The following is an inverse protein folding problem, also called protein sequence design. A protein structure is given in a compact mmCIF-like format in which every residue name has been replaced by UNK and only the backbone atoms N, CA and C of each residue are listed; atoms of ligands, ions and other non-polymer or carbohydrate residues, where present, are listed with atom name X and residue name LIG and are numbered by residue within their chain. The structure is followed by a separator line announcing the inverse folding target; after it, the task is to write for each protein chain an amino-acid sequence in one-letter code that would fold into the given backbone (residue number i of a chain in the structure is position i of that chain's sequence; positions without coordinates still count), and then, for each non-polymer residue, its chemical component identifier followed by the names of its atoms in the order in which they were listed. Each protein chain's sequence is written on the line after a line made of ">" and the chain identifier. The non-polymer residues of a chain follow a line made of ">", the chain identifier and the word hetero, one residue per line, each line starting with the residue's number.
data_IF_950392431576
#
_entry.id   IF_950392431576
#
_cell.length_a   1.000
_cell.length_b   1.000
_cell.length_c   1.000
_cell.angle_alpha   90.00
_cell.angle_beta   90.00
_cell.angle_gamma   90.00
#
_symmetry.space_group_name_H-M   'P 1'
#
loop_
_entity.id
_entity.type
_entity.pdbx_description
1 polymer ?
#
# COMPACT_ATOMS: atom_id res chain seq x y z
N UNK A 1 60.32 -39.82 -50.17
CA UNK A 1 59.41 -38.71 -50.43
C UNK A 1 58.00 -39.11 -50.64
N UNK A 2 57.51 -38.96 -49.47
CA UNK A 2 55.56 -38.90 -49.91
C UNK A 2 55.13 -40.47 -50.32
N UNK A 3 54.53 -40.89 -49.16
CA UNK A 3 53.36 -41.84 -49.88
C UNK A 3 53.02 -43.55 -49.32
N UNK A 4 51.94 -43.96 -48.83
CA UNK A 4 51.34 -45.10 -48.38
C UNK A 4 50.80 -45.30 -47.44
N UNK A 5 51.40 -44.63 -46.36
CA UNK A 5 50.65 -44.45 -44.82
C UNK A 5 49.71 -44.08 -44.61
N UNK A 6 48.88 -42.84 -45.16
CA UNK A 6 47.75 -42.01 -44.91
C UNK A 6 46.55 -42.64 -45.72
N UNK A 7 47.08 -43.21 -46.87
CA UNK A 7 45.40 -44.06 -47.61
C UNK A 7 44.38 -44.99 -47.11
N UNK A 8 45.04 -46.10 -46.27
CA UNK A 8 44.68 -46.94 -45.28
C UNK A 8 44.10 -46.82 -44.27
N UNK A 9 44.49 -45.49 -43.55
CA UNK A 9 43.85 -45.76 -42.15
C UNK A 9 42.40 -44.63 -42.26
N UNK A 10 41.94 -43.83 -43.85
CA UNK A 10 40.79 -43.38 -43.89
C UNK A 10 39.55 -44.40 -44.86
N UNK A 11 39.99 -44.86 -44.95
CA UNK A 11 39.37 -46.45 -45.59
C UNK A 11 38.78 -47.24 -44.72
N UNK A 12 39.52 -47.53 -43.48
CA UNK A 12 38.94 -48.27 -42.94
C UNK A 12 37.53 -47.89 -41.82
N UNK A 13 38.08 -46.44 -41.43
CA UNK A 13 36.77 -45.83 -40.53
C UNK A 13 35.60 -45.52 -41.45
N UNK A 14 35.62 -45.12 -42.96
CA UNK A 14 34.29 -45.25 -43.60
C UNK A 14 33.83 -46.39 -43.75
N UNK A 15 34.29 -47.99 -43.41
CA UNK A 15 33.88 -48.88 -43.69
C UNK A 15 33.43 -49.39 -42.15
N UNK A 16 34.03 -49.04 -41.26
CA UNK A 16 33.10 -48.92 -39.77
C UNK A 16 32.28 -48.63 -39.97
N UNK A 17 32.47 -47.43 -40.53
CA UNK A 17 30.49 -46.53 -40.50
C UNK A 17 29.73 -46.46 -40.55
N UNK A 18 29.93 -47.69 -42.03
CA UNK A 18 28.97 -47.73 -42.66
C UNK A 18 28.28 -49.36 -42.55
N UNK A 19 29.14 -50.09 -41.99
CA UNK A 19 28.37 -51.01 -41.11
C UNK A 19 27.55 -51.57 -39.72
N UNK A 20 27.44 -49.78 -39.26
CA UNK A 20 26.78 -49.67 -38.27
C UNK A 20 25.53 -49.28 -38.46
N UNK A 21 25.49 -48.98 -39.82
CA UNK A 21 23.88 -48.08 -40.43
C UNK A 21 23.25 -49.22 -40.92
N UNK A 22 23.62 -50.66 -41.43
CA UNK A 22 22.54 -51.63 -41.77
C UNK A 22 22.53 -52.40 -40.87
N UNK A 23 23.36 -52.93 -39.78
CA UNK A 23 22.47 -53.57 -38.22
C UNK A 23 21.18 -52.80 -38.30
N UNK A 24 19.90 -52.47 -38.56
CA UNK A 24 19.02 -51.75 -38.32
C UNK A 24 18.97 -52.52 -36.97
N UNK A 25 18.55 -51.48 -35.53
CA UNK A 25 17.97 -52.13 -34.10
C UNK A 25 17.17 -52.86 -34.74
N UNK A 26 16.79 -54.13 -34.84
CA UNK A 26 15.92 -55.07 -34.22
C UNK A 26 15.75 -54.05 -33.03
N UNK A 27 14.33 -53.35 -33.33
CA UNK A 27 13.47 -53.34 -32.34
C UNK A 27 13.26 -54.84 -32.16
N UNK A 28 13.82 -54.81 -30.41
CA UNK A 28 13.13 -56.06 -29.70
C UNK A 28 11.23 -56.05 -30.07
N UNK A 29 11.11 -56.76 -31.04
CA UNK A 29 9.70 -57.47 -31.12
C UNK A 29 9.83 -58.09 -29.94
N UNK A 30 9.35 -57.36 -29.17
CA UNK A 30 8.77 -58.15 -27.71
C UNK A 30 7.56 -58.13 -28.23
N UNK A 31 7.52 -59.34 -28.84
CA UNK A 31 6.17 -59.95 -29.42
C UNK A 31 4.90 -59.53 -28.50
N UNK A 32 4.19 -59.10 -28.55
CA UNK A 32 2.80 -58.94 -28.88
C UNK A 32 2.43 -60.29 -28.32
N UNK A 33 2.02 -59.81 -26.80
CA UNK A 33 1.11 -60.92 -26.18
C UNK A 33 -0.52 -60.52 -26.62
N UNK A 34 -0.92 -61.28 -27.05
CA UNK A 34 -2.33 -61.45 -27.93
C UNK A 34 -3.49 -61.84 -27.13
N UNK A 35 -4.28 -60.77 -26.76
CA UNK A 35 -5.79 -60.47 -26.16
C UNK A 35 -6.59 -59.93 -26.54
N UNK A 36 -7.82 -59.11 -25.86
CA UNK A 36 -8.77 -58.52 -26.81
C UNK A 36 -8.25 -57.32 -27.19
N UNK A 37 -7.16 -57.05 -26.93
CA UNK A 37 -6.68 -55.51 -27.24
C UNK A 37 -5.90 -55.97 -28.93
N UNK A 38 -5.42 -56.61 -29.35
CA UNK A 38 -4.62 -57.72 -30.29
C UNK A 38 -3.18 -56.77 -29.93
N UNK A 39 -2.56 -56.49 -31.14
CA UNK A 39 -0.61 -56.34 -31.31
C UNK A 39 -0.78 -55.04 -31.16
N UNK A 40 -1.22 -54.35 -29.33
CA UNK A 40 -0.66 -53.33 -29.36
C UNK A 40 1.06 -53.17 -28.36
N UNK A 41 1.30 -52.06 -28.25
CA UNK A 41 3.01 -51.85 -27.61
C UNK A 41 2.19 -51.75 -26.14
N UNK A 42 2.96 -52.21 -24.83
CA UNK A 42 2.79 -52.45 -23.63
C UNK A 42 2.08 -51.02 -23.06
N UNK A 43 2.50 -50.31 -23.14
CA UNK A 43 2.20 -49.06 -22.67
C UNK A 43 0.49 -48.18 -23.15
N UNK A 44 0.18 -49.03 -24.63
CA UNK A 44 -0.66 -48.50 -25.54
C UNK A 44 -2.33 -49.08 -25.41
N UNK A 45 -2.06 -50.58 -24.19
CA UNK A 45 -3.06 -51.33 -23.87
C UNK A 45 -4.20 -50.75 -23.13
N UNK A 46 -3.74 -49.75 -21.98
CA UNK A 46 -5.28 -49.26 -21.45
C UNK A 46 -6.15 -48.40 -22.50
N UNK A 47 -5.27 -47.44 -23.45
CA UNK A 47 -6.03 -47.00 -24.44
C UNK A 47 -6.99 -47.22 -25.15
N UNK A 48 -6.06 -48.75 -25.61
CA UNK A 48 -6.80 -49.45 -26.14
C UNK A 48 -8.45 -50.15 -25.63
N UNK A 49 -8.15 -50.18 -24.76
CA UNK A 49 -9.45 -51.06 -23.81
C UNK A 49 -10.44 -49.93 -23.69
N UNK A 50 -9.80 -48.48 -23.49
CA UNK A 50 -10.61 -47.45 -23.59
C UNK A 50 -11.60 -46.98 -24.97
N UNK A 51 -10.94 -47.32 -25.39
CA UNK A 51 -11.81 -47.14 -27.12
C UNK A 51 -12.56 -48.09 -27.72
N UNK A 52 -11.82 -49.53 -26.98
CA UNK A 52 -12.86 -51.13 -27.70
C UNK A 52 -14.11 -50.29 -27.06
N UNK A 53 -13.75 -49.97 -25.66
CA UNK A 53 -15.20 -50.11 -25.08
C UNK A 53 -16.06 -48.94 -24.10
N UNK A 54 -15.45 -48.48 -25.96
CA UNK A 54 -16.38 -46.65 -25.41
C UNK A 54 -17.69 -46.65 -25.06
N UNK A 55 -18.58 -47.52 -25.92
CA UNK A 55 -19.67 -47.68 -25.80
C UNK A 55 -20.08 -48.74 -25.07
N UNK A 56 -19.42 -49.10 -23.73
CA UNK A 56 -19.99 -50.91 -23.41
C UNK A 56 -20.31 -49.15 -21.92
N UNK A 57 -22.28 -49.89 -21.98
CA UNK A 57 -22.32 -48.92 -20.31
C UNK A 57 -21.73 -50.00 -19.42
N UNK A 58 -21.61 -48.94 -18.32
CA UNK A 58 -20.90 -49.27 -16.91
C UNK A 58 -22.00 -48.68 -16.15
N UNK A 59 -22.97 -49.44 -15.66
CA UNK A 59 -23.85 -48.75 -14.60
C UNK A 59 -23.55 -48.62 -12.73
N UNK A 60 -22.79 -49.38 -12.41
CA UNK A 60 -22.00 -49.59 -11.11
C UNK A 60 -21.09 -48.68 -10.70
N UNK A 61 -20.44 -47.98 -11.01
CA UNK A 61 -19.19 -47.43 -10.77
C UNK A 61 -18.62 -46.28 -11.69
N UNK A 62 -18.06 -45.56 -11.50
CA UNK A 62 -16.74 -44.70 -12.39
C UNK A 62 -15.92 -45.10 -12.13
N UNK A 63 -15.48 -45.34 -13.48
CA UNK A 63 -14.24 -46.34 -13.49
C UNK A 63 -13.49 -45.78 -14.96
N UNK A 64 -12.46 -46.64 -15.22
CA UNK A 64 -11.93 -46.69 -16.50
C UNK A 64 -11.19 -48.61 -16.63
N UNK A 65 -11.50 -48.40 -18.48
CA UNK A 65 -11.12 -49.68 -18.79
C UNK A 65 -9.43 -49.76 -18.86
N UNK A 66 -9.11 -50.96 -18.16
CA UNK A 66 -7.66 -51.16 -17.82
C UNK A 66 -7.68 -52.79 -18.76
N UNK A 67 -6.45 -52.98 -19.11
CA UNK A 67 -5.67 -54.17 -19.33
C UNK A 67 -5.15 -54.73 -18.45
N UNK A 68 -5.25 -56.31 -18.10
CA UNK A 68 -4.82 -57.10 -17.45
C UNK A 68 -4.43 -57.99 -17.68
N UNK A 69 -2.69 -57.71 -17.34
CA UNK A 69 -1.84 -58.66 -18.36
C UNK A 69 -1.50 -60.30 -17.77
N UNK A 70 -1.92 -60.58 -16.71
CA UNK A 70 -2.15 -62.22 -16.15
C UNK A 70 -3.47 -62.66 -16.93
N UNK A 71 -4.48 -62.10 -17.38
CA UNK A 71 -5.51 -62.61 -17.54
C UNK A 71 -5.81 -62.28 -19.14
N UNK A 72 -4.99 -61.27 -19.65
CA UNK A 72 -4.84 -61.22 -21.27
C UNK A 72 -6.03 -60.58 -21.57
N UNK A 73 -7.00 -59.68 -20.89
CA UNK A 73 -8.45 -59.01 -21.53
C UNK A 73 -8.71 -57.94 -20.57
N UNK A 74 -9.47 -57.04 -21.40
CA UNK A 74 -9.92 -55.76 -21.11
C UNK A 74 -10.81 -56.04 -19.58
N UNK A 75 -10.13 -55.10 -18.32
CA UNK A 75 -11.07 -54.82 -17.53
C UNK A 75 -11.64 -53.49 -17.08
N UNK A 76 -12.77 -53.30 -16.73
CA UNK A 76 -13.34 -52.08 -16.16
C UNK A 76 -13.06 -51.98 -14.50
N UNK A 77 -12.25 -51.52 -13.96
CA UNK A 77 -11.55 -50.58 -13.15
C UNK A 77 -12.56 -49.51 -12.20
N UNK A 78 -13.29 -50.16 -11.39
CA UNK A 78 -13.64 -48.93 -10.32
C UNK A 78 -12.93 -48.16 -9.40
N UNK A 79 -13.36 -46.67 -10.26
CA UNK A 79 -12.56 -45.95 -9.02
C UNK A 79 -13.08 -46.05 -7.83
N UNK A 80 -12.85 -46.20 -6.26
CA UNK A 80 -13.71 -46.49 -5.36
C UNK A 80 -14.14 -44.77 -5.02
N UNK A 81 -15.06 -45.00 -3.97
CA UNK A 81 -15.70 -43.52 -3.48
C UNK A 81 -14.36 -42.49 -3.13
N UNK A 82 -14.79 -41.70 -4.21
CA UNK A 82 -13.25 -40.73 -3.72
C UNK A 82 -13.48 -39.73 -2.54
N UNK A 83 -12.91 -40.01 -1.59
CA UNK A 83 -12.73 -39.19 -0.32
C UNK A 83 -11.57 -37.94 0.05
N UNK A 84 -11.01 -37.46 -0.70
CA UNK A 84 -9.57 -36.53 -0.90
C UNK A 84 -9.84 -36.23 -2.24
N UNK A 85 -8.89 -34.85 -1.95
CA UNK A 85 -8.67 -33.89 -3.45
C UNK A 85 -7.58 -35.04 -4.31
N UNK A 86 -6.62 -35.70 -3.76
CA UNK A 86 -5.23 -36.84 -4.43
C UNK A 86 -6.18 -37.68 -4.94
N UNK A 87 -7.07 -38.19 -4.17
CA UNK A 87 -8.03 -39.05 -5.06
C UNK A 87 -8.79 -38.72 -6.46
N UNK A 88 -9.19 -37.74 -6.22
CA UNK A 88 -10.17 -36.96 -7.48
C UNK A 88 -9.03 -36.20 -8.51
N UNK A 89 -8.00 -35.90 -8.05
CA UNK A 89 -6.72 -35.38 -9.23
C UNK A 89 -6.33 -36.82 -9.61
N UNK A 90 -5.73 -38.14 -8.96
CA UNK A 90 -5.60 -39.07 -9.99
C UNK A 90 -6.71 -39.95 -10.79
N UNK A 91 -7.90 -39.94 -10.47
CA UNK A 91 -8.73 -40.44 -10.77
C UNK A 91 -9.35 -39.33 -12.22
N UNK A 92 -8.66 -38.52 -12.49
CA UNK A 92 -8.41 -37.75 -13.57
C UNK A 92 -9.33 -36.75 -13.68
N UNK A 93 -10.35 -36.06 -12.82
CA UNK A 93 -11.03 -35.13 -12.38
C UNK A 93 -10.74 -33.67 -12.68
N UNK A 94 -11.45 -33.32 -13.26
CA UNK A 94 -11.13 -31.56 -13.40
C UNK A 94 -10.57 -30.56 -12.09
N UNK A 95 -9.40 -30.10 -12.32
CA UNK A 95 -8.57 -29.76 -11.22
C UNK A 95 -8.75 -28.26 -11.61
N UNK A 96 -9.50 -27.64 -10.74
CA UNK A 96 -9.63 -26.04 -10.58
C UNK A 96 -8.31 -24.86 -10.49
N UNK A 97 -8.15 -23.81 -11.13
CA UNK A 97 -7.10 -22.66 -10.67
C UNK A 97 -7.22 -22.31 -9.53
N UNK A 98 -7.70 -22.27 -8.48
CA UNK A 98 -7.71 -22.32 -6.90
C UNK A 98 -6.61 -22.33 -6.06
N UNK A 99 -6.47 -21.29 -4.86
CA UNK A 99 -5.95 -21.88 -3.83
C UNK A 99 -6.79 -21.69 -2.29
N UNK A 100 -6.92 -22.67 -1.54
CA UNK A 100 -6.22 -24.00 -2.26
C UNK A 100 -6.91 -24.61 -3.82
N UNK A 101 -6.01 -25.52 -4.17
CA UNK A 101 -6.65 -26.33 -5.32
C UNK A 101 -8.20 -26.96 -4.82
N UNK A 102 -8.96 -27.43 -6.11
CA UNK A 102 -10.04 -27.98 -5.85
C UNK A 102 -10.26 -28.99 -7.41
N UNK A 103 -11.02 -29.80 -6.62
CA UNK A 103 -10.82 -31.23 -7.60
C UNK A 103 -12.52 -31.44 -7.76
N UNK A 104 -13.11 -31.52 -8.82
CA UNK A 104 -14.74 -31.89 -9.06
C UNK A 104 -14.71 -32.94 -9.30
N UNK A 105 -15.06 -33.87 -8.15
CA UNK A 105 -15.46 -35.17 -8.94
C UNK A 105 -16.70 -35.76 -9.11
N UNK A 106 -17.14 -37.07 -8.74
CA UNK A 106 -18.17 -37.07 -9.39
C UNK A 106 -19.80 -36.77 -8.56
N UNK A 107 -20.74 -36.73 -9.00
CA UNK A 107 -22.26 -36.22 -8.36
C UNK A 107 -21.87 -34.37 -8.45
N UNK A 108 -20.62 -33.87 -8.85
CA UNK A 108 -20.49 -32.55 -8.63
C UNK A 108 -19.80 -32.01 -7.14
N UNK A 109 -19.33 -33.05 -6.39
CA UNK A 109 -18.65 -33.19 -5.53
C UNK A 109 -17.16 -32.47 -5.16
N UNK A 110 -17.04 -31.60 -4.65
CA UNK A 110 -15.72 -31.02 -4.41
C UNK A 110 -14.91 -31.27 -3.70
N UNK A 111 -13.68 -32.04 -3.66
CA UNK A 111 -12.67 -31.65 -2.93
C UNK A 111 -11.25 -30.73 -2.81
N UNK A 112 -11.34 -30.21 -1.29
CA UNK A 112 -10.27 -29.13 -1.74
C UNK A 112 -9.15 -29.62 -1.12
N UNK A 113 -8.05 -29.44 -1.55
CA UNK A 113 -6.07 -29.62 -1.30
C UNK A 113 -6.25 -29.55 0.32
N UNK A 114 -5.67 -30.31 1.03
CA UNK A 114 -5.68 -29.77 2.59
C UNK A 114 -4.08 -29.40 2.65
N UNK A 115 -4.08 -27.91 2.74
CA UNK A 115 -2.57 -27.12 3.02
C UNK A 115 -2.12 -27.54 4.45
N UNK A 116 -0.82 -28.31 5.02
CA UNK A 116 -0.67 -28.45 6.30
C UNK A 116 0.19 -27.63 7.17
N UNK A 117 0.44 -26.42 6.01
CA UNK A 117 0.93 -25.33 6.37
C UNK A 117 -0.37 -24.09 7.57
N UNK A 118 0.48 -24.04 8.49
CA UNK A 118 -0.44 -23.08 9.42
C UNK A 118 -0.57 -21.41 8.46
N UNK A 119 -1.38 -21.08 7.64
CA UNK A 119 -1.17 -20.29 7.16
C UNK A 119 -1.36 -18.91 8.57
N UNK A 120 -0.25 -18.11 9.05
CA UNK A 120 -0.88 -16.86 9.44
C UNK A 120 -1.52 -15.93 8.75
N UNK A 121 -2.80 -15.97 9.46
CA UNK A 121 -3.71 -14.90 8.37
C UNK A 121 -2.92 -13.78 8.10
N UNK A 122 -3.25 -14.07 6.82
CA UNK A 122 -2.69 -13.13 5.71
C UNK A 122 -3.01 -11.39 6.36
N UNK A 123 -1.80 -11.02 6.19
CA UNK A 123 -1.50 -9.71 7.43
C UNK A 123 -2.52 -8.98 6.06
N UNK A 124 -3.29 -8.39 6.59
CA UNK A 124 -4.79 -7.53 5.52
C UNK A 124 -3.84 -6.41 4.48
N UNK A 125 -4.35 -6.81 3.24
CA UNK A 125 -3.65 -6.52 2.31
C UNK A 125 -3.59 -4.78 2.23
N UNK A 126 -3.51 -3.78 2.41
CA UNK A 126 -3.80 -2.26 2.11
C UNK A 126 -4.20 -1.83 3.93
N UNK A 127 -4.48 -0.30 4.29
CA UNK A 127 -4.49 0.06 5.24
C UNK A 127 -3.28 0.69 5.90
N UNK A 128 -1.84 -0.28 5.46
CA UNK A 128 -0.97 0.68 6.05
C UNK A 128 -0.69 2.20 5.97
N UNK A 129 -0.26 2.82 7.10
CA UNK A 129 0.01 4.40 7.08
C UNK A 129 1.16 4.36 7.39
N UNK A 130 2.24 5.62 6.98
CA UNK A 130 3.75 5.59 7.57
C UNK A 130 3.26 6.55 8.86
N UNK A 131 4.41 7.01 9.01
CA UNK A 131 4.49 8.03 10.87
C UNK A 131 3.84 8.96 10.60
N UNK A 132 3.54 9.70 9.28
CA UNK A 132 2.76 10.78 9.19
C UNK A 132 0.97 10.47 8.52
N UNK A 133 1.05 8.98 8.96
CA UNK A 133 -0.33 8.75 8.90
C UNK A 133 -1.05 8.78 7.25
N UNK A 134 0.30 8.65 6.34
CA UNK A 134 0.22 8.18 4.94
C UNK A 134 -0.05 6.99 4.53
N UNK A 135 -1.22 6.77 3.68
CA UNK A 135 -1.80 5.50 3.02
C UNK A 135 -1.15 5.09 1.93
N UNK A 136 0.61 4.91 2.00
CA UNK A 136 1.37 4.37 1.73
C UNK A 136 1.03 3.53 0.28
N UNK A 137 0.16 2.11 0.30
CA UNK A 137 -0.25 1.14 -0.36
C UNK A 137 -1.16 2.01 -1.42
N UNK A 138 -1.51 3.38 -1.26
CA UNK A 138 -2.55 4.43 -2.12
C UNK A 138 -1.49 5.23 -2.93
N UNK A 139 0.02 5.17 -2.54
CA UNK A 139 0.95 6.05 -3.51
C UNK A 139 0.94 7.61 -2.64
N UNK A 140 0.19 7.57 -1.35
CA UNK A 140 0.40 8.92 -0.88
C UNK A 140 1.85 8.75 0.34
N UNK A 141 2.29 10.04 0.07
CA UNK A 141 3.38 9.96 1.35
C UNK A 141 3.25 11.65 1.73
N UNK A 142 3.64 11.61 2.58
CA UNK A 142 3.86 13.07 3.31
C UNK A 142 4.83 14.27 2.28
N UNK A 143 4.23 15.44 2.34
CA UNK A 143 4.64 16.72 2.12
C UNK A 143 4.74 17.44 2.61
N UNK A 144 6.16 18.11 3.33
CA UNK A 144 6.42 18.86 4.48
C UNK A 144 6.12 20.09 3.79
N UNK A 145 6.12 20.67 2.86
CA UNK A 145 5.72 21.91 1.90
C UNK A 145 4.25 22.39 2.12
N UNK A 146 3.48 21.51 2.04
CA UNK A 146 2.24 20.80 1.92
C UNK A 146 1.02 20.87 3.32
N UNK A 147 2.20 20.14 4.06
CA UNK A 147 1.83 19.86 5.17
C UNK A 147 0.22 18.34 5.57
N UNK A 148 0.62 18.17 4.28
CA UNK A 148 -0.70 16.68 4.36
C UNK A 148 0.21 15.48 3.56
N UNK A 149 -0.61 14.24 3.47
CA UNK A 149 -0.19 13.42 2.52
C UNK A 149 -1.16 13.38 1.03
N UNK A 150 0.08 13.70 0.11
CA UNK A 150 0.00 13.57 -1.14
C UNK A 150 0.60 12.74 -2.01
N UNK A 151 -0.24 12.68 -3.41
CA UNK A 151 0.66 12.19 -4.72
C UNK A 151 1.47 13.00 -5.45
N UNK A 152 3.08 12.38 -5.55
CA UNK A 152 3.71 13.54 -6.57
C UNK A 152 2.65 13.78 -7.58
N UNK A 153 2.39 12.55 -8.32
CA UNK A 153 1.97 13.19 -9.54
C UNK A 153 0.82 13.87 -9.63
N UNK A 154 0.00 14.32 -8.75
CA UNK A 154 -0.97 15.40 -8.51
C UNK A 154 -0.95 16.66 -8.45
N UNK A 155 0.13 16.93 -7.70
CA UNK A 155 1.06 18.17 -7.42
C UNK A 155 1.85 18.52 -8.73
N UNK A 156 1.28 18.99 -10.02
CA UNK A 156 2.03 19.22 -11.21
C UNK A 156 3.11 20.32 -11.12
N UNK A 157 2.37 21.68 -10.33
CA UNK A 157 3.28 22.67 -10.62
C UNK A 157 2.82 23.31 -9.52
N UNK A 158 3.74 24.76 -8.92
CA UNK A 158 3.27 25.56 -8.05
C UNK A 158 2.68 25.77 -7.65
N UNK A 159 1.36 26.61 -8.68
CA UNK A 159 0.06 26.50 -8.38
C UNK A 159 -0.83 25.77 -8.10
N UNK A 160 -0.64 24.37 -7.98
CA UNK A 160 -1.49 23.62 -7.62
C UNK A 160 -0.89 23.02 -6.10
N UNK A 161 0.60 22.99 -5.66
CA UNK A 161 0.72 23.08 -4.62
C UNK A 161 0.66 24.22 -3.67
N UNK A 162 0.48 25.60 -4.14
CA UNK A 162 0.27 26.65 -3.51
C UNK A 162 -1.46 26.32 -3.22
N UNK A 163 -1.91 25.92 -4.19
CA UNK A 163 -3.33 25.71 -3.98
C UNK A 163 -3.66 24.50 -2.35
N UNK A 164 -3.28 23.88 -2.91
CA UNK A 164 -3.13 22.56 -1.78
C UNK A 164 -2.71 23.10 -0.34
N UNK A 165 -1.50 23.95 -0.09
CA UNK A 165 -0.93 24.27 0.83
C UNK A 165 -1.93 25.13 1.43
N UNK A 166 -2.35 26.38 0.81
CA UNK A 166 -3.43 26.95 1.19
C UNK A 166 -4.80 26.74 1.79
N UNK A 167 -5.40 25.20 1.26
CA UNK A 167 -6.47 24.81 1.36
C UNK A 167 -6.09 23.76 3.12
N UNK A 168 -5.10 23.19 2.91
CA UNK A 168 -4.36 22.20 3.94
C UNK A 168 -4.21 23.63 5.12
N UNK A 169 -3.85 24.20 5.11
CA UNK A 169 -3.43 25.54 5.95
C UNK A 169 -5.00 26.23 6.53
N UNK A 170 -6.24 26.02 5.78
CA UNK A 170 -7.31 26.35 6.34
C UNK A 170 -8.26 25.24 6.95
N UNK A 171 -7.99 23.80 6.67
CA UNK A 171 -8.15 22.73 7.17
C UNK A 171 -7.66 22.70 8.28
N UNK A 172 -7.25 22.80 8.63
CA UNK A 172 -5.85 22.49 9.71
C UNK A 172 -5.13 21.43 9.79
N UNK A 173 -4.06 21.56 10.32
CA UNK A 173 -2.89 20.52 10.52
C UNK A 173 -2.87 19.24 11.22
N UNK A 174 -2.65 18.27 11.16
CA UNK A 174 -2.90 16.57 11.79
C UNK A 174 -2.51 15.37 11.24
N UNK A 175 -1.75 14.38 11.39
CA UNK A 175 -1.58 13.18 11.47
C UNK A 175 -2.69 13.25 10.45
N UNK A 176 -2.13 12.57 9.14
CA UNK A 176 -3.16 12.05 8.64
C UNK A 176 -4.24 12.13 7.52
N UNK A 177 -3.56 13.70 7.31
CA UNK A 177 -4.34 14.89 6.62
C UNK A 177 -4.01 14.33 5.05
N UNK A 178 -4.99 14.59 4.35
CA UNK A 178 -4.70 13.62 3.00
C UNK A 178 -5.39 15.06 1.68
N UNK A 179 -4.35 15.48 1.01
CA UNK A 179 -4.67 16.21 -0.35
C UNK A 179 -5.27 15.09 -1.06
N UNK A 180 -6.82 15.05 -1.45
CA UNK A 180 -7.07 13.79 -2.21
C UNK A 180 -7.33 14.35 -3.41
N UNK A 181 -7.70 15.58 -3.87
CA UNK A 181 -7.35 16.41 -5.02
C UNK A 181 -7.69 17.58 -5.36
N UNK A 182 -6.98 18.41 -6.33
CA UNK A 182 -6.88 19.85 -6.73
C UNK A 182 -7.39 20.28 -8.04
N UNK A 183 -8.33 20.69 -8.53
CA UNK A 183 -8.71 20.99 -9.43
C UNK A 183 -8.82 22.43 -9.94
N UNK A 184 -8.07 23.40 -10.87
CA UNK A 184 -8.25 24.34 -11.71
C UNK A 184 -9.95 24.64 -11.51
N UNK A 185 -10.31 26.42 -11.30
CA UNK A 185 -11.33 27.05 -11.60
C UNK A 185 -10.95 27.93 -13.04
N UNK A 186 -12.34 28.50 -13.19
CA UNK A 186 -12.27 29.72 -14.41
C UNK A 186 -11.29 30.83 -14.51
N UNK A 187 -10.46 31.07 -13.27
CA UNK A 187 -9.94 32.07 -13.40
C UNK A 187 -8.65 31.82 -12.23
N UNK A 188 -7.63 32.81 -12.89
CA UNK A 188 -6.32 32.75 -11.80
C UNK A 188 -6.26 32.61 -10.62
N UNK A 189 -5.71 31.92 -10.06
CA UNK A 189 -6.23 31.27 -8.36
C UNK A 189 -7.51 31.18 -7.81
N UNK A 190 -8.06 30.45 -9.12
CA UNK A 190 -9.54 29.88 -8.65
C UNK A 190 -8.79 27.99 -8.75
N UNK A 191 -9.64 27.62 -7.47
CA UNK A 191 -8.89 26.20 -7.42
C UNK A 191 -10.51 25.70 -6.61
N UNK A 192 -10.29 24.31 -6.36
CA UNK A 192 -11.37 23.25 -5.82
C UNK A 192 -10.47 22.54 -5.05
N UNK A 193 -10.28 22.44 -3.94
CA UNK A 193 -9.18 21.64 -2.93
C UNK A 193 -9.79 20.69 -2.48
N UNK A 194 -10.16 19.12 -2.41
CA UNK A 194 -10.45 18.24 -1.06
C UNK A 194 -9.60 17.72 -0.73
N UNK A 195 -9.56 17.86 0.71
CA UNK A 195 -8.82 17.60 1.83
C UNK A 195 -9.59 16.49 2.92
N UNK A 196 -9.00 15.57 2.85
CA UNK A 196 -9.91 14.44 4.18
C UNK A 196 -8.51 14.71 5.34
N UNK A 197 -9.63 14.14 6.16
CA UNK A 197 -9.15 14.27 7.81
C UNK A 197 -10.00 13.77 8.74
N UNK A 198 -9.34 12.34 8.79
CA UNK A 198 -9.88 11.23 9.62
C UNK A 198 -11.21 10.87 9.04
N UNK A 199 -12.37 10.96 8.86
CA UNK A 199 -13.51 10.90 8.70
C UNK A 199 -14.53 11.42 7.70
N UNK A 200 -13.63 13.01 7.68
CA UNK A 200 -14.34 14.31 7.14
C UNK A 200 -13.74 14.33 5.69
N UNK A 201 -14.30 14.68 5.23
CA UNK A 201 -13.63 15.23 3.22
C UNK A 201 -14.56 16.62 3.57
N UNK A 202 -13.12 17.41 3.43
CA UNK A 202 -13.49 19.14 3.37
C UNK A 202 -13.13 19.30 1.83
N UNK A 203 -14.44 20.41 1.62
CA UNK A 203 -13.86 20.75 0.34
C UNK A 203 -13.89 22.57 0.52
N UNK A 204 -12.63 22.87 0.05
CA UNK A 204 -12.41 24.43 -0.32
C UNK A 204 -12.26 24.70 -1.47
N UNK A 205 -13.05 25.77 -1.86
CA UNK A 205 -12.92 26.74 -2.98
C UNK A 205 -11.86 27.69 -2.22
N UNK A 206 -10.90 28.13 -3.85
CA UNK A 206 -10.14 29.37 -3.64
C UNK A 206 -10.73 30.06 -4.61
N UNK A 207 -10.74 31.42 -4.29
CA UNK A 207 -10.99 32.72 -5.49
C UNK A 207 -9.87 33.68 -5.18
N UNK A 208 -9.37 33.92 -6.50
CA UNK A 208 -7.99 34.58 -6.62
C UNK A 208 -7.12 34.11 -5.23
N UNK A 209 -6.91 33.28 -4.91
CA UNK A 209 -5.80 32.63 -4.09
C UNK A 209 -6.27 32.83 -2.21
N UNK A 210 -7.57 32.87 -2.19
CA UNK A 210 -8.05 33.29 -1.23
C UNK A 210 -9.12 32.18 -0.81
N UNK A 211 -9.48 31.68 0.24
CA UNK A 211 -10.35 30.33 0.15
C UNK A 211 -11.55 31.28 0.53
N UNK A 212 -12.84 30.48 0.00
CA UNK A 212 -14.20 31.10 0.05
C UNK A 212 -14.54 30.31 1.04
N UNK A 213 -14.88 31.16 2.43
CA UNK A 213 -15.07 30.62 3.58
C UNK A 213 -16.49 30.57 3.31
N UNK A 214 -17.08 29.14 3.59
CA UNK A 214 -19.07 28.89 3.70
C UNK A 214 -18.59 29.97 5.13
N UNK A 215 -19.58 31.23 4.88
CA UNK A 215 -19.97 32.28 6.12
C UNK A 215 -20.80 31.52 6.65
N UNK A 216 -19.95 30.88 8.50
CA UNK A 216 -20.32 30.71 9.50
C UNK A 216 -20.81 31.90 10.18
N UNK A 217 -21.52 31.25 11.25
CA UNK A 217 -22.36 32.22 12.14
C UNK A 217 -21.48 32.01 13.60
N UNK A 218 -21.63 33.67 13.60
CA UNK A 218 -20.82 33.58 15.87
C UNK A 218 -20.98 32.65 16.79
N UNK A 219 -22.14 32.15 16.50
CA UNK A 219 -22.07 30.81 17.40
C UNK A 219 -20.89 29.65 17.17
N UNK A 220 -21.20 29.38 16.28
CA UNK A 220 -20.66 28.04 14.87
C UNK A 220 -18.98 28.40 14.76
N UNK A 221 -18.76 29.61 15.19
CA UNK A 221 -17.30 30.14 15.15
C UNK A 221 -16.88 29.90 16.94
N UNK A 222 -17.48 30.41 17.61
CA UNK A 222 -17.16 29.80 18.66
C UNK A 222 -17.03 28.56 19.26
N UNK A 223 -17.29 28.11 18.82
CA UNK A 223 -17.78 26.25 18.89
C UNK A 223 -16.72 25.71 18.40
N UNK A 224 -16.06 26.03 17.37
CA UNK A 224 -14.70 25.87 16.60
C UNK A 224 -13.46 26.59 17.42
N UNK A 225 -13.86 27.34 18.62
CA UNK A 225 -13.00 27.50 19.54
C UNK A 225 -12.47 28.77 18.83
N UNK A 226 -12.99 29.63 18.05
CA UNK A 226 -12.79 31.11 17.35
C UNK A 226 -13.08 32.07 18.47
N UNK A 227 -12.74 33.50 18.20
CA UNK A 227 -13.24 35.09 18.20
C UNK A 227 -13.87 35.25 17.15
N UNK A 228 -15.26 36.12 17.27
CA UNK A 228 -15.48 37.28 16.29
C UNK A 228 -15.01 38.07 16.01
N UNK A 229 -13.68 38.62 14.97
CA UNK A 229 -12.99 39.50 15.27
C UNK A 229 -13.15 40.98 13.64
N UNK A 230 -13.78 42.23 14.24
CA UNK A 230 -13.79 42.70 13.38
C UNK A 230 -12.58 42.98 12.21
N UNK A 231 -12.99 43.11 10.94
CA UNK A 231 -11.50 43.50 10.41
C UNK A 231 -11.59 45.18 9.74
N UNK A 232 -12.49 45.51 10.17
CA UNK A 232 -12.42 47.20 10.34
C UNK A 232 -11.60 47.90 11.57
N UNK A 233 -10.66 47.77 11.47
CA UNK A 233 -9.53 48.05 12.41
C UNK A 233 -9.37 49.66 12.44
N UNK A 234 -8.93 50.36 13.26
CA UNK A 234 -8.37 51.60 12.92
C UNK A 234 -7.24 52.03 12.29
N UNK A 235 -6.44 50.77 12.24
CA UNK A 235 -4.94 50.44 11.63
C UNK A 235 -4.86 50.37 10.69
N UNK A 236 -6.11 50.06 9.82
CA UNK A 236 -5.81 50.04 8.61
C UNK A 236 -5.31 47.96 8.07
N UNK A 237 -4.64 47.87 8.90
CA UNK A 237 -4.17 46.11 9.22
C UNK A 237 -5.82 45.18 9.36
N UNK A 238 -6.01 44.59 8.36
CA UNK A 238 -7.13 43.64 8.56
C UNK A 238 -6.04 42.66 9.60
N UNK A 239 -7.31 42.14 10.74
CA UNK A 239 -7.10 40.95 11.55
C UNK A 239 -7.41 39.64 11.74
N UNK A 240 -7.68 39.51 10.01
CA UNK A 240 -7.91 38.18 9.91
C UNK A 240 -6.92 37.83 8.65
N UNK A 241 -5.92 38.55 8.32
CA UNK A 241 -5.08 38.63 7.26
C UNK A 241 -3.37 38.31 8.48
N UNK A 242 -3.10 37.04 8.62
CA UNK A 242 -2.30 36.76 9.28
C UNK A 242 -2.39 35.93 10.24
N UNK A 243 -3.56 35.44 10.72
CA UNK A 243 -3.99 34.59 11.67
C UNK A 243 -4.71 33.06 11.27
N UNK A 244 -4.96 32.38 12.08
CA UNK A 244 -5.85 31.27 11.75
C UNK A 244 -7.17 32.01 11.40
N UNK A 245 -7.78 32.53 10.34
CA UNK A 245 -9.33 32.80 9.68
C UNK A 245 -9.78 31.09 9.53
N UNK A 246 -11.10 31.52 10.35
CA UNK A 246 -11.67 30.03 10.40
C UNK A 246 -12.93 30.57 8.94
N UNK A 247 -13.29 31.83 9.08
CA UNK A 247 -13.72 32.18 8.13
C UNK A 247 -14.93 33.54 8.26
N UNK A 248 -15.60 33.99 7.39
CA UNK A 248 -16.54 35.41 7.43
C UNK A 248 -17.34 34.89 8.23
N UNK A 249 -18.27 36.02 9.12
CA UNK A 249 -19.15 35.53 9.93
C UNK A 249 -20.06 36.53 10.08
N UNK A 250 -21.60 35.60 9.41
CA UNK A 250 -22.67 36.35 9.11
C UNK A 250 -23.55 36.76 10.00
N UNK A 251 -24.49 37.63 9.58
CA UNK A 251 -25.35 37.76 11.17
C UNK A 251 -25.07 38.65 11.64
N UNK A 252 -24.43 39.89 11.97
CA UNK A 252 -23.84 40.87 12.15
C UNK A 252 -24.34 41.66 11.36
N UNK A 253 -24.90 43.23 12.09
CA UNK A 253 -25.30 44.03 10.91
C UNK A 253 -24.53 44.63 10.68
N UNK A 254 -23.15 44.87 11.09
CA UNK A 254 -21.46 45.62 10.62
C UNK A 254 -21.19 44.36 9.96
N UNK A 255 -20.38 45.84 8.93
CA UNK A 255 -20.41 44.16 7.44
C UNK A 255 -19.04 43.37 7.03
N UNK A 256 -18.37 43.41 7.92
CA UNK A 256 -16.85 43.03 7.53
C UNK A 256 -16.35 42.46 9.07
N UNK A 257 -16.88 40.94 9.55
CA UNK A 257 -16.41 40.25 10.86
C UNK A 257 -15.43 38.66 10.23
N UNK A 258 -14.52 38.65 10.84
CA UNK A 258 -14.04 37.01 10.47
C UNK A 258 -14.06 35.85 11.90
N UNK A 259 -13.96 34.77 11.61
CA UNK A 259 -13.87 34.02 12.76
C UNK A 259 -12.43 34.19 13.08
N UNK A 260 -11.70 34.59 14.14
CA UNK A 260 -9.88 33.88 14.20
C UNK A 260 -9.70 33.16 15.23
N UNK A 261 -8.48 32.00 15.00
CA UNK A 261 -8.78 31.31 16.51
C UNK A 261 -7.42 31.80 16.76
N UNK A 262 -6.94 32.82 16.33
CA UNK A 262 -5.55 33.40 16.48
C UNK A 262 -4.06 32.89 16.09
N UNK A 263 -3.48 32.96 16.41
CA UNK A 263 -2.14 32.67 15.54
C UNK A 263 -1.81 31.05 15.45
N UNK A 264 -1.18 30.63 14.33
CA UNK A 264 -1.24 29.25 13.79
C UNK A 264 -0.27 28.60 14.76
N UNK A 265 -0.58 27.06 14.88
CA UNK A 265 0.51 26.42 15.41
C UNK A 265 1.63 25.96 14.81
N UNK A 266 2.73 26.19 15.65
CA UNK A 266 4.02 25.59 14.54
C UNK A 266 4.51 24.60 14.95
N UNK A 267 4.94 23.89 13.74
CA UNK A 267 5.78 23.02 14.38
C UNK A 267 7.09 22.72 15.12
N UNK A 268 7.18 21.07 15.88
CA UNK A 268 8.34 21.07 16.43
C UNK A 268 10.01 21.85 15.42
N UNK A 269 9.59 22.12 14.58
CA UNK A 269 11.13 22.58 13.58
C UNK A 269 10.84 23.79 13.97
N UNK A 270 9.85 24.64 13.30
CA UNK A 270 9.53 26.03 13.49
C UNK A 270 10.23 26.25 14.89
N UNK A 271 9.38 25.72 15.63
CA UNK A 271 9.69 25.98 17.17
C UNK A 271 11.14 26.12 17.49
N UNK A 272 11.76 25.12 16.73
CA UNK A 272 13.62 25.36 17.33
C UNK A 272 14.09 26.39 16.16
N UNK A 273 13.48 26.93 15.16
CA UNK A 273 14.36 27.69 14.18
C UNK A 273 14.25 29.21 14.93
N UNK A 274 12.79 29.29 15.67
CA UNK A 274 12.52 30.75 16.30
C UNK A 274 13.48 30.31 18.11
N UNK A 275 13.51 29.09 18.65
CA UNK A 275 15.05 28.99 19.66
C UNK A 275 16.04 28.88 19.39
N UNK A 276 16.36 29.26 17.91
CA UNK A 276 18.06 28.94 17.28
C UNK A 276 18.24 30.54 17.09
N UNK A 277 17.42 31.14 16.54
CA UNK A 277 17.73 32.95 16.24
C UNK A 277 17.28 33.68 17.56
N UNK A 278 17.30 33.46 18.93
CA UNK A 278 16.98 33.79 19.86
C UNK A 278 18.13 34.00 21.12
N UNK A 279 17.65 34.34 21.88
CA UNK A 279 18.73 34.34 23.34
C UNK A 279 18.52 33.29 24.12
N UNK A 280 18.23 32.42 23.56
CA UNK A 280 18.53 30.71 24.23
C UNK A 280 19.76 30.28 24.22
N UNK A 281 20.04 30.31 23.10
CA UNK A 281 21.66 29.86 22.32
C UNK A 281 22.89 30.44 22.75
N UNK A 282 22.39 31.65 23.23
CA UNK A 282 23.57 31.84 24.43
C UNK A 282 23.66 32.00 26.19
N UNK A 283 22.17 31.35 26.06
CA UNK A 283 22.24 30.73 27.41
C UNK A 283 22.89 29.00 27.23
N UNK A 284 22.71 28.28 26.28
CA UNK A 284 22.92 26.85 26.38
C UNK A 284 22.99 26.15 24.94
N UNK A 285 22.84 25.21 24.56
CA UNK A 285 22.82 24.17 23.45
C UNK A 285 21.50 24.30 23.52
N UNK A 286 20.50 23.59 22.73
CA UNK A 286 19.34 23.40 22.58
C UNK A 286 19.36 21.51 22.53
N UNK A 287 18.26 21.11 23.22
CA UNK A 287 18.38 19.73 23.40
C UNK A 287 17.30 19.09 22.53
N UNK A 288 17.47 17.62 21.85
CA UNK A 288 16.23 17.06 21.41
C UNK A 288 15.18 16.72 22.44
N UNK A 289 15.19 17.42 23.57
CA UNK A 289 14.25 16.89 24.44
C UNK A 289 13.07 17.94 24.38
N UNK A 290 12.36 18.73 23.81
CA UNK A 290 10.99 19.46 23.68
C UNK A 290 9.37 18.46 23.97
N UNK A 291 8.96 19.46 24.20
CA UNK A 291 7.37 19.23 24.38
C UNK A 291 6.19 20.42 24.24
N UNK A 292 5.41 20.38 23.49
CA UNK A 292 4.31 21.56 23.57
C UNK A 292 3.11 21.22 24.68
N UNK A 293 2.65 22.72 24.63
CA UNK A 293 1.84 23.09 26.02
C UNK A 293 1.10 23.86 25.79
N UNK A 294 -0.29 23.02 25.25
CA UNK A 294 -1.44 23.51 23.95
C UNK A 294 -1.77 24.67 25.16
N UNK A 295 -2.11 24.36 26.29
CA UNK A 295 -3.26 25.19 26.94
C UNK A 295 -2.45 26.64 27.09
N UNK A 296 -1.09 26.72 26.98
CA UNK A 296 -0.32 27.72 26.79
C UNK A 296 0.24 28.40 25.48
N UNK A 297 0.22 27.33 24.56
CA UNK A 297 0.45 27.18 23.00
C UNK A 297 2.11 27.86 23.08
N UNK A 298 3.00 26.78 24.09
CA UNK A 298 4.28 27.36 24.01
C UNK A 298 4.87 25.72 24.06
N UNK A 299 6.08 26.34 23.10
CA UNK A 299 6.67 24.77 23.05
C UNK A 299 8.22 25.08 23.96
N UNK A 300 8.56 24.26 24.85
CA UNK A 300 9.75 24.27 25.77
C UNK A 300 10.63 23.43 25.23
N UNK A 301 11.56 23.81 24.92
CA UNK A 301 12.98 22.87 24.54
C UNK A 301 14.13 23.02 25.55
N UNK A 302 14.47 21.92 26.26
CA UNK A 302 15.50 21.88 27.43
C UNK A 302 16.74 22.29 26.87
N UNK A 303 17.60 23.13 27.95
CA UNK A 303 18.84 23.47 27.40
C UNK A 303 19.82 23.00 28.22
N UNK A 304 21.23 22.60 27.52
CA UNK A 304 22.44 22.39 28.19
C UNK A 304 22.90 23.50 28.59
N UNK A 305 22.38 23.78 29.61
CA UNK A 305 23.24 24.55 30.98
C UNK A 305 23.11 24.64 31.85
N UNK A 306 24.41 25.11 32.78
CA UNK A 306 24.25 24.53 34.43
C UNK A 306 24.23 25.61 34.88
N UNK A 307 23.09 25.59 36.28
CA UNK A 307 23.10 26.44 37.10
C UNK A 307 22.02 25.28 38.31
N UNK A 308 22.45 25.39 39.00
CA UNK A 308 22.24 24.57 40.57
C UNK A 308 20.88 24.60 41.31
N UNK A 309 20.68 23.20 41.05
CA UNK A 309 19.32 22.64 41.57
C UNK A 309 18.11 23.94 40.38
N UNK A 310 18.43 23.97 38.85
CA UNK A 310 17.88 24.39 37.90
C UNK A 310 17.76 23.45 36.67
N UNK A 311 16.65 23.65 36.02
CA UNK A 311 16.73 22.87 34.53
C UNK A 311 16.05 24.48 33.57
N UNK A 312 16.83 24.63 32.82
CA UNK A 312 16.56 25.48 31.97
C UNK A 312 15.88 24.94 30.79
N UNK A 313 15.03 25.44 30.50
CA UNK A 313 14.51 25.34 29.11
C UNK A 313 14.11 26.62 28.38
N UNK A 314 14.49 26.73 26.90
CA UNK A 314 13.51 27.62 25.91
C UNK A 314 12.66 27.69 26.11
N UNK A 315 11.26 28.67 25.93
CA UNK A 315 10.26 28.79 26.30
C UNK A 315 9.66 30.14 24.55
N UNK A 316 9.44 28.97 23.75
CA UNK A 316 8.81 29.42 22.57
C UNK A 316 7.78 29.80 22.24
N UNK A 317 7.10 31.01 22.16
CA UNK A 317 5.45 31.45 22.02
C UNK A 317 4.77 31.63 20.85
N UNK A 318 4.16 30.67 19.98
CA UNK A 318 3.43 30.68 18.90
C UNK A 318 2.73 31.50 18.65
N UNK A 319 2.46 32.32 19.37
CA UNK A 319 1.50 33.70 19.10
C UNK A 319 2.45 35.15 18.51
N UNK A 320 3.63 35.26 19.75
CA UNK A 320 4.66 36.29 19.13
C UNK A 320 5.50 35.49 17.93
N UNK A 321 5.74 34.49 18.23
CA UNK A 321 7.31 33.68 17.64
C UNK A 321 8.28 34.26 17.92
N UNK A 322 8.12 34.47 19.45
CA UNK A 322 9.40 34.89 20.01
C UNK A 322 9.51 33.94 21.47
N UNK A 323 11.01 33.79 21.47
CA UNK A 323 11.89 33.06 22.80
C UNK A 323 12.24 33.41 23.93
N UNK A 324 12.04 32.75 24.76
CA UNK A 324 12.73 33.32 26.12
C UNK A 324 12.85 32.30 27.09
N UNK A 325 14.39 32.22 28.04
CA UNK A 325 14.83 31.01 28.97
C UNK A 325 14.26 31.48 30.11
N UNK A 326 13.44 30.12 30.01
CA UNK A 326 12.95 29.90 31.68
C UNK A 326 13.83 28.85 32.14
N UNK A 327 13.81 29.41 33.71
CA UNK A 327 14.92 28.52 34.91
C UNK A 327 13.84 27.43 35.63
N UNK A 328 13.40 26.45 35.42
CA UNK A 328 12.57 25.67 36.88
C UNK A 328 13.90 25.24 37.50
N UNK A 329 13.56 25.84 38.74
CA UNK A 329 14.34 25.93 39.50
C UNK A 329 13.66 24.89 40.57
N UNK A 330 14.17 24.08 41.64
CA UNK A 330 13.65 23.36 42.75
C UNK A 330 14.25 23.83 44.29
N UNK A 331 14.24 24.25 45.28
CA UNK A 331 14.43 24.05 46.62
C UNK A 331 14.61 25.96 46.85
N UNK A 332 14.62 26.01 48.18
CA UNK A 332 15.14 27.24 48.75
C UNK A 332 16.08 27.82 47.75
N UNK A 333 16.02 28.63 47.52
CA UNK A 333 17.72 29.80 46.94
C UNK A 333 18.22 29.99 48.86
N UNK A 334 19.25 29.19 49.40
CA UNK A 334 20.07 29.17 50.66
C UNK A 334 20.95 30.34 50.14
#
# INVERSE_FOLDING_TARGET
>A
MADRSLLILAGLIAVMSLLVLLTGSKSHDGGMVGGDCGTVSPEGRDECCGRKNADTPHDTCVGSWRYDGKEGKCEYVCHGSITNFQECADAGYPVMESYPRRCRGPEGKSYTEVIDEPLDPPKPIGGDRDEHGCLTPAGYSWDGEIGACTRSWEIKDENVRRAATTAVDHVGWDDGVTVVGVEAGGCPGCYYVTVEKGSDRVEVELNNWTVRDRSITPEECRLKGGETVSTVGESGEDPCNGRYNMGEVTGLISPHVCCDAGPRPISSEEAVDVAWESECVEVGALTDRMYRNEDTRTWWIDLDAEKAGCSPACVVYEDTMTAEVNWRCTGLVA
#
